data_IF_136249130026
#
_entry.id   IF_136249130026
#
_cell.length_a   1.000
_cell.length_b   1.000
_cell.length_c   1.000
_cell.angle_alpha   90.00
_cell.angle_beta   90.00
_cell.angle_gamma   90.00
#
_symmetry.space_group_name_H-M   'P 1'
#
loop_
_entity.id
_entity.type
_entity.pdbx_description
1 polymer ?
#
# COMPACT_ATOMS: atom_id res chain seq x y z
N UNK A 1 8.01 8.44 9.84
CA UNK A 1 7.04 7.32 9.68
C UNK A 1 5.69 7.18 8.41
N UNK A 2 6.05 6.55 7.82
CA UNK A 2 4.84 6.75 6.81
C UNK A 2 3.82 6.15 7.32
N UNK A 3 2.59 7.12 7.00
CA UNK A 3 1.20 6.55 7.58
C UNK A 3 0.25 6.45 6.40
N UNK A 4 -0.77 5.88 6.15
CA UNK A 4 -1.76 5.66 5.38
C UNK A 4 -2.41 7.62 4.86
N UNK A 5 -1.89 8.34 6.22
CA UNK A 5 -2.70 9.95 5.83
C UNK A 5 -1.72 9.98 4.54
N UNK A 6 -0.20 9.91 4.67
CA UNK A 6 0.57 10.64 3.62
C UNK A 6 0.48 9.69 2.22
N UNK A 7 0.15 8.47 2.26
CA UNK A 7 0.03 8.01 0.75
C UNK A 7 -1.45 8.60 0.61
N UNK A 8 -2.72 8.83 1.32
CA UNK A 8 -4.12 9.56 1.01
C UNK A 8 -3.36 10.95 0.39
N UNK A 9 -2.71 11.23 0.59
CA UNK A 9 -2.49 12.78 0.55
C UNK A 9 -1.85 13.18 -0.82
N UNK A 10 -0.75 12.00 -1.24
CA UNK A 10 0.05 12.18 -2.46
C UNK A 10 -1.05 11.33 -3.67
N UNK A 11 -2.04 10.42 -3.37
CA UNK A 11 -2.59 9.55 -4.24
C UNK A 11 -3.79 10.56 -4.53
N UNK A 12 -3.93 11.61 -3.61
CA UNK A 12 -5.40 12.80 -3.55
C UNK A 12 -6.71 11.51 -3.51
N UNK A 13 -6.47 11.13 -2.36
CA UNK A 13 -7.54 10.11 -1.95
C UNK A 13 -8.37 10.00 -0.86
N UNK A 14 -8.68 9.50 0.07
CA UNK A 14 -9.59 9.00 1.24
C UNK A 14 -7.99 8.22 1.74
N UNK A 15 -8.20 8.62 3.23
CA UNK A 15 -6.90 7.49 3.97
C UNK A 15 -8.03 6.14 4.00
N UNK A 16 -9.52 6.14 3.88
CA UNK A 16 -10.09 5.05 3.85
C UNK A 16 -10.00 4.04 2.40
N UNK A 17 -10.02 4.79 1.87
CA UNK A 17 -9.78 4.48 -0.17
C UNK A 17 -8.52 3.68 -0.23
N UNK A 18 -7.09 4.04 0.59
CA UNK A 18 -6.17 4.31 0.68
C UNK A 18 -5.67 2.02 1.02
N UNK A 19 -6.68 2.11 2.30
CA UNK A 19 -6.52 1.39 3.39
C UNK A 19 -7.85 0.04 2.53
N UNK A 20 -8.90 0.43 1.87
CA UNK A 20 -9.04 -0.42 1.00
C UNK A 20 -8.88 -1.14 -0.39
N UNK A 21 -7.84 -0.22 -0.76
CA UNK A 21 -6.78 -0.63 -1.71
C UNK A 21 -5.99 -1.37 -1.40
N UNK A 22 -5.41 -1.10 -0.69
CA UNK A 22 -4.52 -1.90 0.30
C UNK A 22 -4.44 -3.36 0.76
N UNK A 23 -5.52 -3.45 1.52
CA UNK A 23 -5.99 -4.30 1.49
C UNK A 23 -6.93 -5.49 0.64
N UNK A 24 -6.69 -4.76 -0.41
CA UNK A 24 -7.86 -6.11 -2.02
C UNK A 24 -9.03 -5.90 -1.32
N UNK A 25 -9.31 -5.00 -0.98
CA UNK A 25 -10.94 -4.68 -1.32
C UNK A 25 -11.38 -4.65 -2.59
N UNK A 26 -12.49 -5.30 -2.94
CA UNK A 26 -13.35 -5.47 -4.41
C UNK A 26 -14.10 -5.05 -4.55
N UNK A 27 -14.82 -4.85 -3.67
CA UNK A 27 -16.51 -3.96 -3.57
C UNK A 27 -16.13 -2.10 -4.07
N UNK A 28 -14.97 -2.17 -3.93
CA UNK A 28 -14.53 -0.48 -4.00
C UNK A 28 -14.19 -0.18 -5.47
N UNK A 29 -15.39 0.44 -6.08
CA UNK A 29 -15.42 0.94 -7.40
C UNK A 29 -14.12 2.16 -7.18
N UNK A 30 -13.02 1.99 -7.50
CA UNK A 30 -11.86 2.52 -7.98
C UNK A 30 -11.24 2.21 -9.35
N UNK A 31 -11.03 3.43 -10.10
CA UNK A 31 -10.38 3.56 -11.00
C UNK A 31 -8.89 2.47 -11.08
N UNK A 32 -8.80 1.29 -12.27
CA UNK A 32 -7.30 0.84 -12.31
C UNK A 32 -6.25 2.16 -12.04
N UNK A 33 -6.67 3.23 -12.54
CA UNK A 33 -5.20 4.33 -13.08
C UNK A 33 -5.26 4.50 -11.15
N UNK A 34 -6.04 4.93 -10.11
CA UNK A 34 -6.21 5.41 -9.24
C UNK A 34 -5.68 3.94 -8.37
N UNK A 35 -5.77 3.18 -8.33
CA UNK A 35 -5.36 1.61 -7.75
C UNK A 35 -4.01 1.71 -7.84
N UNK A 36 -3.86 1.99 -9.09
CA UNK A 36 -1.70 1.75 -9.50
C UNK A 36 -1.23 2.64 -8.70
N UNK A 37 -1.58 4.00 -9.08
CA UNK A 37 -1.28 5.14 -8.19
C UNK A 37 -0.99 5.06 -6.43
N UNK A 38 -2.21 4.34 -5.88
CA UNK A 38 -1.94 4.28 -4.53
C UNK A 38 -0.90 3.24 -4.18
N UNK A 39 -0.66 1.81 -4.56
CA UNK A 39 0.33 0.86 -4.89
C UNK A 39 2.03 1.40 -5.18
N UNK A 40 1.97 2.47 -6.24
CA UNK A 40 3.28 2.86 -6.61
C UNK A 40 3.93 3.76 -5.07
N UNK A 41 3.54 4.72 -5.14
CA UNK A 41 3.28 5.77 -3.85
C UNK A 41 3.36 4.84 -2.72
N UNK A 42 2.50 4.04 -2.14
CA UNK A 42 2.93 2.96 -1.02
C UNK A 42 4.56 2.25 -1.13
N UNK A 43 4.52 1.94 -2.39
CA UNK A 43 6.20 1.05 -3.02
C UNK A 43 7.36 2.59 -2.47
N UNK A 44 7.07 4.09 -3.12
CA UNK A 44 7.99 4.50 -3.48
C UNK A 44 8.10 4.75 -1.59
N UNK A 45 7.18 5.32 -0.89
CA UNK A 45 6.59 5.47 0.53
C UNK A 45 7.30 4.44 1.53
N UNK A 46 7.98 3.12 0.80
CA UNK A 46 8.12 1.77 1.80
C UNK A 46 7.52 1.77 2.70
N UNK A 47 6.07 2.17 2.44
CA UNK A 47 4.97 1.43 3.26
C UNK A 47 4.85 0.76 3.49
N UNK A 48 5.03 -0.56 4.43
CA UNK A 48 4.77 -2.08 4.39
C UNK A 48 3.36 -1.94 5.24
N UNK A 49 2.37 -2.45 4.81
CA UNK A 49 1.00 -2.53 5.58
C UNK A 49 1.57 -3.65 6.56
N UNK A 50 1.07 -3.70 7.63
CA UNK A 50 1.17 -4.22 8.85
C UNK A 50 1.11 -6.12 8.64
N UNK A 51 0.28 -6.49 7.83
CA UNK A 51 0.20 -8.10 7.13
C UNK A 51 0.97 -8.25 6.44
N UNK A 52 1.81 -7.04 5.46
CA UNK A 52 3.16 -7.79 4.92
C UNK A 52 4.65 -7.98 5.74
N UNK A 53 4.34 -7.49 6.87
CA UNK A 53 5.93 -7.53 7.99
C UNK A 53 5.73 -8.99 8.41
N UNK A 54 4.70 -9.79 8.34
CA UNK A 54 4.65 -11.33 8.51
C UNK A 54 5.12 -11.93 7.24
N UNK A 55 4.94 -11.63 5.97
CA UNK A 55 5.73 -12.34 4.77
C UNK A 55 7.02 -12.04 4.69
N UNK A 56 7.52 -10.75 4.86
CA UNK A 56 8.84 -9.76 4.77
C UNK A 56 9.56 -10.96 5.60
N UNK A 57 9.17 -11.00 6.82
CA UNK A 57 10.26 -12.30 7.35
C UNK A 57 10.80 -13.35 7.25
N UNK A 58 10.27 -13.71 5.56
CA UNK A 58 10.73 -15.04 5.01
C UNK A 58 11.97 -15.01 4.00
N UNK A 59 12.24 -13.76 3.10
CA UNK A 59 13.19 -13.53 1.97
C UNK A 59 14.59 -12.43 2.96
N UNK A 60 14.58 -12.62 3.62
CA UNK A 60 16.24 -12.35 4.54
C UNK A 60 17.22 -13.44 3.97
N UNK A 61 16.83 -13.90 3.26
CA UNK A 61 18.33 -15.61 3.02
C UNK A 61 18.91 -15.19 1.90
N UNK A 62 19.49 -14.37 1.24
CA UNK A 62 20.29 -14.05 -0.26
C UNK A 62 21.41 -15.24 0.34
N UNK A 63 21.61 -16.43 -0.14
CA UNK A 63 22.77 -17.12 0.39
C UNK A 63 23.71 -16.47 -0.41
N UNK A 64 24.82 -15.56 -0.62
CA UNK A 64 26.58 -16.03 -0.96
C UNK A 64 26.97 -16.92 -2.04
#
# INVERSE_FOLDING_TARGET
>A
MTTLKDIAHDAKVSVSTVSRVLNGDQTLAVSHATRQNILDIAKKLNYTPVRARKADQTEEKKPI
#
